data_IF_240944498638
#
_entry.id   IF_240944498638
#
_cell.length_a   1.000
_cell.length_b   1.000
_cell.length_c   1.000
_cell.angle_alpha   90.00
_cell.angle_beta   90.00
_cell.angle_gamma   90.00
#
_symmetry.space_group_name_H-M   'P 1'
#
loop_
_entity.id
_entity.type
_entity.pdbx_description
1 polymer ?
#
# COMPACT_ATOMS: atom_id res chain seq x y z
N UNK A 1 -10.72 -1.23 -14.85
CA UNK A 1 -9.04 0.05 -13.81
C UNK A 1 -9.93 0.79 -12.97
N UNK A 2 -10.20 0.50 -11.00
CA UNK A 2 -10.58 0.48 -10.19
C UNK A 2 -9.69 1.97 -10.47
N UNK A 3 -10.69 3.02 -9.55
CA UNK A 3 -9.98 4.46 -9.04
C UNK A 3 -9.60 4.01 -7.11
N UNK A 4 -8.99 5.17 -6.91
CA UNK A 4 -8.47 4.98 -5.80
C UNK A 4 -9.01 4.78 -4.72
N UNK A 5 -10.47 5.02 -4.69
CA UNK A 5 -11.43 5.08 -3.50
C UNK A 5 -11.97 3.39 -3.37
N UNK A 6 -12.57 2.98 -4.51
CA UNK A 6 -12.81 2.24 -4.88
C UNK A 6 -12.37 0.79 -4.35
N UNK A 7 -10.07 0.87 -5.41
CA UNK A 7 -9.35 0.24 -4.60
C UNK A 7 -9.19 0.06 -3.10
N UNK A 8 -8.93 1.09 -2.19
CA UNK A 8 -9.14 1.40 -0.78
C UNK A 8 -10.08 0.54 -0.31
N UNK A 9 -10.93 0.61 -0.44
CA UNK A 9 -12.73 0.08 -0.13
C UNK A 9 -12.06 -1.43 0.29
N UNK A 10 -12.15 -2.20 -1.14
CA UNK A 10 -11.79 -3.35 -1.38
C UNK A 10 -10.18 -3.75 -0.34
N UNK A 11 -9.81 -3.10 -0.39
CA UNK A 11 -8.16 -3.30 0.08
C UNK A 11 -9.21 -3.50 1.68
N UNK A 12 -9.68 -2.80 2.58
CA UNK A 12 -9.87 -2.57 3.55
C UNK A 12 -10.58 -3.90 4.14
N UNK A 13 -12.05 -4.16 3.07
CA UNK A 13 -12.77 -5.16 3.61
C UNK A 13 -11.99 -6.81 2.91
N UNK A 14 -10.98 -6.56 2.71
CA UNK A 14 -10.23 -7.78 2.39
C UNK A 14 -9.39 -8.52 3.83
N UNK A 15 -9.69 -9.57 3.89
CA UNK A 15 -9.28 -10.56 5.24
C UNK A 15 -7.36 -10.52 4.93
N UNK A 16 -7.03 -10.35 6.37
CA UNK A 16 -5.52 -10.87 6.39
C UNK A 16 -5.08 -12.29 5.53
N UNK A 17 -3.95 -11.94 5.01
CA UNK A 17 -3.56 -13.44 4.23
C UNK A 17 -3.08 -14.28 5.33
N UNK A 18 -3.44 -15.44 5.41
CA UNK A 18 -2.80 -16.35 5.74
C UNK A 18 -1.69 -17.10 5.22
N UNK A 19 -0.23 -16.83 5.28
CA UNK A 19 0.27 -17.47 4.92
C UNK A 19 1.64 -17.60 6.29
N UNK A 20 2.18 -18.35 5.79
CA UNK A 20 3.87 -18.97 6.95
C UNK A 20 4.98 -18.05 6.04
N UNK A 21 5.33 -16.83 6.74
CA UNK A 21 6.24 -16.22 6.39
C UNK A 21 7.32 -15.73 7.50
N UNK A 22 7.97 -15.14 7.19
CA UNK A 22 9.23 -14.87 7.92
C UNK A 22 8.95 -13.48 8.34
N UNK A 23 8.58 -12.92 7.16
CA UNK A 23 8.73 -11.44 6.99
C UNK A 23 7.15 -10.95 7.10
N UNK A 24 6.43 -11.70 8.19
CA UNK A 24 5.15 -11.30 8.38
C UNK A 24 4.37 -9.98 8.98
N UNK A 25 5.53 -9.92 9.80
CA UNK A 25 5.73 -8.06 10.75
C UNK A 25 6.31 -7.36 9.73
N UNK A 26 7.30 -7.45 8.77
CA UNK A 26 7.70 -6.62 8.22
C UNK A 26 6.19 -6.14 7.10
N UNK A 27 5.47 -7.17 6.75
CA UNK A 27 4.26 -6.76 5.85
C UNK A 27 3.89 -6.65 6.93
N UNK A 28 2.97 -6.61 7.76
CA UNK A 28 2.18 -5.43 8.65
C UNK A 28 2.51 -4.20 8.66
N UNK A 29 3.65 -4.44 9.57
CA UNK A 29 4.32 -3.07 9.29
C UNK A 29 3.85 -2.25 8.00
N UNK A 30 4.29 -2.59 6.99
CA UNK A 30 4.10 -2.20 5.50
C UNK A 30 2.90 -2.00 5.05
N UNK A 31 1.86 -2.76 5.35
CA UNK A 31 0.38 -2.71 5.36
C UNK A 31 -0.42 -1.60 5.84
N UNK A 32 -0.21 -1.05 7.64
CA UNK A 32 -0.51 -0.18 8.23
C UNK A 32 0.36 1.11 7.60
N UNK A 33 1.62 0.93 7.36
CA UNK A 33 1.81 2.54 6.91
C UNK A 33 1.52 3.23 5.92
N UNK A 34 1.28 2.38 4.71
CA UNK A 34 0.37 2.74 3.47
C UNK A 34 -0.93 2.70 3.63
N UNK A 35 -1.51 2.16 4.24
CA UNK A 35 -2.78 2.29 4.72
C UNK A 35 -3.24 3.65 5.16
N UNK A 36 -2.46 4.00 6.40
CA UNK A 36 -2.05 5.20 7.15
C UNK A 36 -1.95 6.04 6.01
N UNK A 37 -1.13 6.06 5.01
CA UNK A 37 -1.29 7.19 3.85
C UNK A 37 -2.10 7.36 3.21
N UNK A 38 -3.05 6.14 2.46
CA UNK A 38 -4.16 6.44 1.90
C UNK A 38 -5.06 7.07 2.57
N UNK A 39 -5.72 6.39 3.83
CA UNK A 39 -6.25 6.95 4.81
C UNK A 39 -6.07 8.70 4.64
N UNK A 40 -4.81 8.88 4.90
CA UNK A 40 -4.95 10.55 5.34
C UNK A 40 -4.90 11.37 4.11
N UNK A 41 -4.21 10.85 3.06
CA UNK A 41 -4.67 11.42 1.32
C UNK A 41 -6.38 11.63 1.29
N UNK A 42 -7.05 10.34 1.76
CA UNK A 42 -8.84 10.56 1.30
C UNK A 42 -9.23 11.47 2.50
N UNK A 43 -8.71 11.85 3.27
CA UNK A 43 -9.04 12.69 4.75
C UNK A 43 -8.70 13.77 4.31
N UNK A 44 -7.77 14.19 3.57
CA UNK A 44 -7.13 15.64 3.47
C UNK A 44 -7.21 16.24 2.40
N UNK A 45 -7.74 17.39 2.36
CA UNK A 45 -7.75 18.34 0.69
C UNK A 45 -6.78 19.10 0.39
N UNK A 46 -5.38 18.65 0.66
CA UNK A 46 -4.10 19.13 0.89
C UNK A 46 -3.36 17.85 -0.21
N UNK A 47 -3.63 16.82 -0.33
CA UNK A 47 -3.15 15.13 -0.29
C UNK A 47 -2.22 14.59 0.89
N UNK A 48 -1.29 14.18 0.12
CA UNK A 48 0.42 13.41 1.09
C UNK A 48 1.37 14.86 0.92
N UNK A 49 1.19 15.55 2.59
CA UNK A 49 2.65 15.83 2.56
C UNK A 49 4.32 15.23 2.18
N UNK A 50 5.40 15.88 2.03
CA UNK A 50 6.28 15.83 2.12
C UNK A 50 7.53 14.45 2.67
N UNK A 51 6.84 14.61 3.92
CA UNK A 51 7.22 13.49 4.93
C UNK A 51 6.68 11.77 4.68
N UNK A 52 5.06 12.00 4.28
CA UNK A 52 4.45 11.08 3.90
C UNK A 52 4.77 10.34 2.66
N UNK A 53 5.35 11.86 1.59
CA UNK A 53 5.65 11.02 0.00
C UNK A 53 6.54 10.08 0.45
N UNK A 54 7.85 10.66 1.64
CA UNK A 54 9.53 9.65 1.17
C UNK A 54 9.40 8.25 1.77
N UNK A 55 8.29 8.89 3.17
CA UNK A 55 8.09 7.16 3.60
C UNK A 55 7.08 6.27 2.85
N UNK A 56 6.28 6.89 1.87
CA UNK A 56 5.37 5.96 0.99
C UNK A 56 6.27 5.36 0.31
N UNK A 57 7.14 6.17 -0.49
CA UNK A 57 8.42 5.48 -1.58
C UNK A 57 8.98 4.50 -0.76
N UNK A 58 9.75 4.41 0.35
CA UNK A 58 10.22 3.63 0.98
C UNK A 58 9.71 2.02 1.39
N UNK A 59 8.16 2.31 1.82
CA UNK A 59 7.53 1.32 2.20
C UNK A 59 7.12 0.54 0.78
N UNK A 60 7.10 1.25 -0.35
CA UNK A 60 6.61 0.61 -1.40
C UNK A 60 8.20 0.07 -2.45
N UNK A 61 9.56 0.63 -1.97
CA UNK A 61 10.37 -0.35 -2.31
C UNK A 61 10.71 -1.61 -1.38
N UNK A 62 10.36 -1.41 -0.31
CA UNK A 62 10.33 -2.82 0.47
C UNK A 62 9.48 -3.60 0.26
N UNK A 63 7.98 -3.23 0.00
CA UNK A 63 6.84 -3.82 -0.42
C UNK A 63 7.36 -4.67 -2.03
N UNK A 64 7.98 -4.42 -3.12
CA UNK A 64 8.78 -4.65 -4.00
C UNK A 64 9.72 -5.54 -4.04
N UNK A 65 10.31 -5.28 -3.08
CA UNK A 65 11.60 -6.64 -2.69
C UNK A 65 11.05 -7.83 -2.41
N UNK A 66 9.83 -7.34 -1.67
CA UNK A 66 9.35 -8.82 -0.91
C UNK A 66 7.93 -9.58 -1.70
N UNK A 67 7.80 -8.98 -2.59
CA UNK A 67 6.54 -9.98 -3.50
C UNK A 67 7.12 -10.71 -4.49
N UNK A 68 8.11 -10.78 -5.00
CA UNK A 68 8.64 -12.06 -5.85
C UNK A 68 8.22 -13.36 -5.00
N UNK A 69 8.99 -13.04 -3.66
CA UNK A 69 9.02 -14.44 -2.95
C UNK A 69 7.79 -14.83 -1.82
N UNK A 70 6.64 -14.06 -1.98
CA UNK A 70 5.60 -14.04 -1.45
C UNK A 70 4.83 -15.14 -2.25
N UNK A 71 3.53 -16.05 -0.85
CA UNK A 71 3.09 -17.37 -1.46
C UNK A 71 1.43 -16.51 -2.17
N UNK A 72 1.48 -17.37 -3.19
CA UNK A 72 0.48 -17.03 -4.61
C UNK A 72 -0.90 -16.55 -3.71
N UNK A 73 -1.38 -17.21 -2.57
CA UNK A 73 -2.30 -16.99 -1.50
C UNK A 73 -2.70 -15.45 -0.85
N UNK A 74 -0.94 -14.72 -0.42
CA UNK A 74 -0.97 -13.61 -0.14
C UNK A 74 -0.71 -12.25 -1.18
N UNK A 75 -0.26 -13.09 -2.50
CA UNK A 75 0.13 -12.01 -3.14
C UNK A 75 -0.86 -10.78 -3.87
N UNK A 76 -2.38 -11.49 -4.65
CA UNK A 76 -3.62 -10.76 -4.67
C UNK A 76 -3.61 -9.79 -3.04
N UNK A 77 -3.63 -9.41 -1.99
CA UNK A 77 -3.55 -8.89 -0.50
C UNK A 77 -2.34 -7.40 -1.13
N UNK A 78 -1.40 -7.93 -1.40
CA UNK A 78 -0.37 -7.26 -1.55
C UNK A 78 0.04 -6.27 -2.89
N UNK A 79 -0.54 -7.17 -3.67
CA UNK A 79 -0.49 -6.15 -5.08
C UNK A 79 -1.18 -5.16 -5.18
N UNK A 80 -2.41 -5.14 -4.52
CA UNK A 80 -3.77 -4.52 -4.17
C UNK A 80 -2.69 -2.96 -3.52
N UNK A 81 -1.85 -3.65 -2.03
CA UNK A 81 -1.26 -2.47 -1.32
C UNK A 81 -0.40 -1.74 -2.11
N UNK A 82 0.31 -2.20 -3.07
CA UNK A 82 1.33 -1.68 -3.97
C UNK A 82 0.83 -1.06 -4.85
N UNK A 83 -0.72 -1.35 -5.66
CA UNK A 83 -1.21 -0.55 -6.31
C UNK A 83 -1.42 1.01 -5.66
N UNK A 84 -2.27 0.78 -4.72
CA UNK A 84 -2.67 2.24 -3.77
C UNK A 84 -1.12 2.80 -3.74
N UNK A 85 -0.19 2.53 -3.48
CA UNK A 85 1.24 3.14 -3.01
C UNK A 85 1.24 3.64 -4.14
N UNK A 86 1.10 3.21 -5.36
CA UNK A 86 1.82 3.52 -6.37
C UNK A 86 0.28 4.54 -7.29
N UNK A 87 -0.72 4.44 -6.90
CA UNK A 87 -1.25 5.82 -7.37
C UNK A 87 -1.26 6.83 -6.76
N UNK A 88 -1.11 6.55 -5.35
CA UNK A 88 -0.77 7.71 -4.78
C UNK A 88 0.48 8.53 -4.84
N UNK A 89 1.82 7.77 -5.21
CA UNK A 89 2.62 8.52 -5.38
C UNK A 89 2.44 9.33 -6.90
N UNK A 90 2.01 8.90 -7.88
CA UNK A 90 1.59 9.11 -8.90
C UNK A 90 0.68 10.74 -9.24
N UNK A 91 -0.17 10.48 -8.22
CA UNK A 91 -1.07 11.91 -8.34
C UNK A 91 0.05 12.74 -7.60
N UNK A 92 0.76 12.71 -6.67
CA UNK A 92 1.79 13.69 -6.24
C UNK A 92 3.13 14.23 -7.11
N UNK A 93 3.26 13.29 -8.48
CA UNK A 93 4.07 13.25 -9.39
C UNK A 93 3.43 14.88 -10.75
N UNK A 94 2.70 15.19 -10.54
CA UNK A 94 1.60 15.96 -11.24
C UNK A 94 2.49 17.34 -10.95
N UNK A 95 3.04 17.90 -12.23
CA UNK A 95 3.83 19.27 -12.14
C UNK A 95 2.49 20.46 -12.30
#
# INVERSE_FOLDING_TARGET
MHDLVSLWHLHREARWPTFTDLNEGQLMTLDTVISGCVTYYLESENGLDLQRVEILESCLADLNGLLPDLAAEASPYFDRLRTLATMLLATHHRP
#
